data_IF_359721188243
#
_entry.id   IF_359721188243
#
_cell.length_a   1.000
_cell.length_b   1.000
_cell.length_c   1.000
_cell.angle_alpha   90.00
_cell.angle_beta   90.00
_cell.angle_gamma   90.00
#
_symmetry.space_group_name_H-M   'P 1'
#
loop_
_entity.id
_entity.type
_entity.pdbx_description
1 polymer ?
#
# COMPACT_ATOMS: atom_id res chain seq x y z
N UNK A 1 23.34 16.42 27.16
CA UNK A 1 21.83 15.55 27.42
C UNK A 1 22.64 14.56 26.52
N UNK A 2 21.99 13.33 27.37
CA UNK A 2 22.47 11.74 26.51
C UNK A 2 21.50 11.90 25.23
N UNK A 3 21.87 11.22 24.16
CA UNK A 3 21.04 10.91 23.24
C UNK A 3 20.76 9.55 23.27
N UNK A 4 19.56 9.03 23.82
CA UNK A 4 19.29 7.43 24.10
C UNK A 4 18.14 7.26 22.71
N UNK A 5 18.07 6.10 22.46
CA UNK A 5 17.80 5.20 20.94
C UNK A 5 16.40 4.55 22.39
N UNK A 6 15.04 5.05 22.19
CA UNK A 6 14.12 4.55 22.80
C UNK A 6 13.43 3.61 21.45
N UNK A 7 13.63 2.32 21.99
CA UNK A 7 12.97 1.33 21.29
C UNK A 7 11.16 1.14 21.24
N UNK A 8 10.35 1.21 20.72
CA UNK A 8 9.11 0.93 20.52
C UNK A 8 8.91 -0.33 21.10
N UNK A 9 7.94 -0.28 22.52
CA UNK A 9 7.43 -1.64 23.36
C UNK A 9 6.23 -2.04 22.35
N UNK A 10 6.63 -3.34 21.77
CA UNK A 10 5.52 -4.24 21.36
C UNK A 10 4.50 -5.39 22.52
N UNK A 11 3.40 -5.08 22.37
CA UNK A 11 2.38 -5.98 23.09
C UNK A 11 2.61 -7.05 22.43
N UNK A 12 2.46 -8.58 22.76
CA UNK A 12 1.96 -9.76 22.58
C UNK A 12 0.53 -10.15 22.41
N UNK A 13 -0.13 -9.85 21.56
CA UNK A 13 -1.79 -10.21 21.53
C UNK A 13 -1.70 -10.99 20.29
N UNK A 14 -2.93 -12.28 21.15
CA UNK A 14 -3.49 -13.66 20.16
C UNK A 14 -3.51 -13.18 18.75
N UNK A 15 -3.17 -13.48 17.75
CA UNK A 15 -3.58 -13.18 16.17
C UNK A 15 -4.79 -13.59 16.16
N UNK A 16 -5.62 -12.45 15.76
CA UNK A 16 -6.88 -12.58 15.02
C UNK A 16 -7.08 -13.25 13.45
N UNK A 17 -8.27 -13.58 13.34
CA UNK A 17 -8.37 -14.49 12.44
C UNK A 17 -8.20 -13.44 10.74
N UNK A 18 -8.57 -12.11 11.08
CA UNK A 18 -8.40 -10.79 10.30
C UNK A 18 -6.73 -11.46 9.52
N UNK A 19 -5.44 -11.01 10.95
CA UNK A 19 -4.58 -10.99 10.59
C UNK A 19 -3.79 -12.57 9.83
N UNK A 20 -4.60 -13.08 9.94
CA UNK A 20 -4.36 -14.12 9.52
C UNK A 20 -4.84 -14.44 7.92
N UNK A 21 -6.20 -13.89 7.61
CA UNK A 21 -6.89 -13.63 6.19
C UNK A 21 -5.59 -12.86 5.21
N UNK A 22 -4.67 -11.95 6.28
CA UNK A 22 -3.69 -10.69 5.69
C UNK A 22 -3.28 -11.44 4.83
N UNK A 23 -2.83 -11.58 3.26
CA UNK A 23 -1.77 -11.30 3.09
C UNK A 23 -0.80 -10.67 2.53
N UNK A 24 -0.01 -10.36 3.91
CA UNK A 24 0.85 -9.18 3.88
C UNK A 24 2.19 -9.03 2.44
N UNK A 25 2.94 -10.42 2.30
CA UNK A 25 3.47 -10.45 0.81
C UNK A 25 2.71 -9.69 -0.22
N UNK A 26 1.30 -10.35 -0.36
CA UNK A 26 0.23 -9.89 -1.12
C UNK A 26 0.16 -8.02 -1.44
N UNK A 27 0.07 -7.67 -0.05
CA UNK A 27 0.02 -6.29 -0.08
C UNK A 27 1.24 -5.23 -0.46
N UNK A 28 2.24 -6.09 -0.07
CA UNK A 28 3.52 -5.30 -0.02
C UNK A 28 3.59 -5.10 -1.70
N UNK A 29 2.95 -6.13 -2.62
CA UNK A 29 3.46 -6.75 -4.24
C UNK A 29 2.58 -5.38 -4.38
N UNK A 30 1.27 -5.18 -4.30
CA UNK A 30 0.35 -4.62 -4.58
C UNK A 30 0.61 -3.05 -4.75
N UNK A 31 1.05 -2.44 -3.31
CA UNK A 31 1.44 -0.94 -3.32
C UNK A 31 2.49 -0.92 -4.27
N UNK A 32 3.47 -1.87 -4.36
CA UNK A 32 4.65 -1.51 -5.67
C UNK A 32 4.24 -1.30 -6.47
N UNK A 33 3.36 -2.38 -7.13
CA UNK A 33 2.49 -2.00 -8.61
C UNK A 33 1.47 -1.18 -8.53
N UNK A 34 0.83 -0.27 -7.84
CA UNK A 34 0.24 0.80 -7.36
C UNK A 34 1.19 1.92 -8.00
N UNK A 35 2.66 1.84 -7.11
CA UNK A 35 3.29 3.06 -7.38
C UNK A 35 4.00 3.15 -8.81
N UNK A 36 4.26 1.92 -9.40
CA UNK A 36 4.31 1.66 -10.83
C UNK A 36 3.61 2.07 -11.97
N UNK A 37 2.05 1.73 -11.56
CA UNK A 37 1.51 1.58 -12.83
C UNK A 37 0.75 3.12 -12.57
N UNK A 38 0.58 4.14 -11.59
CA UNK A 38 -0.16 5.22 -11.02
C UNK A 38 -0.21 6.38 -12.58
N UNK A 39 0.83 6.65 -12.76
CA UNK A 39 1.04 7.28 -14.23
C UNK A 39 0.47 6.83 -15.52
N UNK A 40 0.75 5.61 -15.81
CA UNK A 40 0.02 4.74 -16.88
C UNK A 40 -1.58 4.80 -16.78
N UNK A 41 -2.00 4.61 -15.44
CA UNK A 41 -3.68 4.20 -15.22
C UNK A 41 -3.87 5.98 -15.10
N UNK A 42 -3.57 7.22 -15.08
CA UNK A 42 -4.06 8.12 -15.04
C UNK A 42 -3.80 8.82 -16.55
N UNK A 43 -2.97 8.21 -17.49
CA UNK A 43 -2.96 8.54 -18.84
C UNK A 43 -3.42 7.98 -19.47
N UNK A 44 -4.18 6.41 -18.66
CA UNK A 44 -5.44 5.57 -19.79
C UNK A 44 -6.96 6.66 -19.65
N UNK A 45 -6.82 6.64 -18.42
CA UNK A 45 -8.00 7.77 -17.99
C UNK A 45 -8.39 8.92 -18.47
N UNK A 46 -7.24 9.66 -18.53
CA UNK A 46 -7.37 10.96 -19.56
C UNK A 46 -7.84 10.70 -20.94
N UNK A 47 -6.87 9.84 -21.83
CA UNK A 47 -7.02 9.31 -23.27
C UNK A 47 -8.93 8.68 -23.19
N UNK A 48 -9.56 8.03 -22.00
CA UNK A 48 -10.38 7.29 -21.94
C UNK A 48 -11.81 8.99 -22.16
N UNK A 49 -11.25 9.73 -21.19
CA UNK A 49 -12.37 10.53 -21.16
C UNK A 49 -12.31 11.60 -22.36
N UNK A 50 -11.01 11.78 -23.18
CA UNK A 50 -11.36 12.54 -24.44
C UNK A 50 -11.96 11.50 -25.75
N UNK A 51 -11.96 10.57 -25.52
CA UNK A 51 -12.66 9.65 -26.48
C UNK A 51 -14.04 9.53 -26.36
N UNK A 52 -14.81 9.60 -24.84
CA UNK A 52 -16.16 9.66 -24.66
C UNK A 52 -16.85 11.12 -25.17
N UNK A 53 -16.22 11.65 -24.96
CA UNK A 53 -16.24 13.27 -24.98
C UNK A 53 -16.16 13.65 -26.85
N UNK A 54 -15.87 12.50 -27.71
CA UNK A 54 -15.62 12.68 -29.41
C UNK A 54 -16.74 12.12 -29.73
#
# INVERSE_FOLDING_TARGET
>A
MPIVNSQPTVEIVKVTEEMKKFSAYGKLRLERMNKRHHGARLKKAAEAEKEDKK
#
